data_IF_484997486124
#
_entry.id   IF_484997486124
#
_cell.length_a   1.000
_cell.length_b   1.000
_cell.length_c   1.000
_cell.angle_alpha   90.00
_cell.angle_beta   90.00
_cell.angle_gamma   90.00
#
_symmetry.space_group_name_H-M   'P 1'
#
loop_
_entity.id
_entity.type
_entity.pdbx_description
1 polymer ?
#
# COMPACT_ATOMS: atom_id res chain seq x y z
N UNK A 1 5.96 39.24 -28.24
CA UNK A 1 4.37 38.53 -27.92
C UNK A 1 4.70 37.56 -28.78
N UNK A 2 4.73 35.95 -28.61
CA UNK A 2 4.98 35.07 -29.20
C UNK A 2 3.73 34.16 -28.42
N UNK A 3 2.94 33.80 -28.84
CA UNK A 3 1.78 32.95 -28.28
C UNK A 3 2.39 30.89 -28.02
N UNK A 4 2.61 30.80 -26.90
CA UNK A 4 2.91 29.24 -26.62
C UNK A 4 1.58 28.62 -26.99
N UNK A 5 1.88 27.59 -27.85
CA UNK A 5 0.73 26.61 -28.70
C UNK A 5 0.73 25.43 -27.47
N UNK A 6 -0.46 25.48 -26.94
CA UNK A 6 -0.91 24.31 -25.61
C UNK A 6 -1.72 22.96 -26.44
N UNK A 7 -0.47 22.39 -27.02
CA UNK A 7 -0.82 21.18 -27.15
C UNK A 7 -1.70 20.30 -26.16
N UNK A 8 -2.88 19.87 -26.60
CA UNK A 8 -3.44 18.87 -25.31
C UNK A 8 -2.84 17.45 -25.32
N UNK A 9 -2.03 16.78 -24.70
CA UNK A 9 -1.94 15.37 -24.41
C UNK A 9 -2.88 14.61 -24.85
N UNK A 10 -3.20 13.77 -25.65
CA UNK A 10 -4.15 12.94 -25.66
C UNK A 10 -3.54 12.04 -25.59
N UNK A 11 -4.10 11.42 -23.88
CA UNK A 11 -3.61 10.51 -23.32
C UNK A 11 -4.29 8.98 -23.91
N UNK A 12 -3.53 8.06 -24.74
CA UNK A 12 -4.25 6.98 -25.51
C UNK A 12 -5.17 5.98 -24.66
N UNK A 13 -6.30 6.29 -24.54
CA UNK A 13 -7.37 5.65 -23.49
C UNK A 13 -6.91 4.26 -23.93
N UNK A 14 -6.73 3.43 -24.90
CA UNK A 14 -6.20 2.46 -25.24
C UNK A 14 -5.14 1.71 -24.43
N UNK A 15 -3.92 2.68 -23.90
CA UNK A 15 -2.82 2.12 -22.75
C UNK A 15 -2.99 1.92 -21.57
N UNK A 16 -4.14 2.99 -21.01
CA UNK A 16 -4.86 2.24 -19.66
C UNK A 16 -5.17 1.20 -19.46
N UNK A 17 -6.20 0.51 -20.83
CA UNK A 17 -7.23 -0.50 -20.58
C UNK A 17 -6.22 -1.42 -21.14
N UNK A 18 -5.21 -1.29 -21.67
CA UNK A 18 -4.09 -2.42 -21.53
C UNK A 18 -3.41 -3.14 -20.22
N UNK A 19 -3.18 -1.61 -19.56
CA UNK A 19 -2.13 -1.66 -18.26
C UNK A 19 -3.40 -2.16 -17.00
N UNK A 20 -4.80 -2.08 -17.09
CA UNK A 20 -5.99 -2.20 -16.28
C UNK A 20 -5.85 -4.13 -15.86
N UNK A 21 -6.33 -4.49 -17.47
CA UNK A 21 -6.07 -6.00 -17.65
C UNK A 21 -5.11 -6.74 -17.74
N UNK A 22 -3.93 -6.20 -18.25
CA UNK A 22 -2.76 -7.02 -17.55
C UNK A 22 -2.67 -6.88 -16.06
N UNK A 23 -2.85 -6.33 -15.14
CA UNK A 23 -3.19 -5.85 -13.64
C UNK A 23 -4.16 -7.01 -13.17
N UNK A 24 -5.32 -7.25 -14.19
CA UNK A 24 -6.32 -7.79 -13.47
C UNK A 24 -6.21 -9.66 -13.60
N UNK A 25 -5.73 -9.59 -14.92
CA UNK A 25 -5.51 -10.77 -15.42
C UNK A 25 -4.10 -11.46 -14.36
N UNK A 26 -3.21 -10.96 -14.24
CA UNK A 26 -2.29 -11.27 -14.17
C UNK A 26 -2.66 -11.82 -11.95
N UNK A 27 -3.26 -10.61 -11.29
CA UNK A 27 -3.70 -10.61 -9.67
C UNK A 27 -5.04 -12.01 -10.18
N UNK A 28 -5.92 -12.54 -10.92
CA UNK A 28 -6.44 -13.51 -11.18
C UNK A 28 -5.67 -14.74 -11.42
N UNK A 29 -4.46 -14.46 -12.31
CA UNK A 29 -4.14 -16.26 -12.14
C UNK A 29 -2.71 -16.29 -11.14
N UNK A 30 -2.53 -14.97 -10.03
CA UNK A 30 -1.66 -15.43 -8.88
C UNK A 30 -3.15 -15.97 -7.90
N UNK A 31 -4.05 -15.51 -8.07
CA UNK A 31 -5.12 -15.94 -7.00
C UNK A 31 -5.28 -17.24 -7.74
N UNK A 32 -5.80 -17.67 -8.80
CA UNK A 32 -5.88 -19.17 -8.85
C UNK A 32 -4.97 -19.99 -8.67
N UNK A 33 -3.44 -19.75 -8.81
CA UNK A 33 -2.29 -20.34 -8.53
C UNK A 33 -2.43 -20.91 -7.14
N UNK A 34 -2.67 -19.56 -5.83
CA UNK A 34 -2.46 -19.59 -4.48
C UNK A 34 -3.65 -20.78 -4.05
N UNK A 35 -5.00 -20.81 -4.84
CA UNK A 35 -5.98 -21.44 -4.56
C UNK A 35 -6.02 -22.94 -4.56
N UNK A 36 -5.34 -23.15 -5.76
CA UNK A 36 -5.33 -24.68 -6.66
C UNK A 36 -4.72 -25.75 -5.68
N UNK A 37 -3.53 -25.34 -4.85
CA UNK A 37 -2.92 -26.21 -3.88
C UNK A 37 -3.33 -25.93 -2.67
N UNK A 38 -4.46 -25.27 -2.27
CA UNK A 38 -4.53 -25.07 -0.88
C UNK A 38 -5.43 -26.01 -0.15
N UNK A 39 -5.07 -26.57 0.83
CA UNK A 39 -5.76 -27.56 1.52
C UNK A 39 -6.55 -27.14 2.35
N UNK A 40 -8.18 -26.52 2.33
CA UNK A 40 -8.87 -25.49 3.35
C UNK A 40 -8.86 -26.26 4.82
N UNK A 41 -8.50 -27.31 4.70
CA UNK A 41 -8.71 -28.61 6.35
C UNK A 41 -7.57 -27.91 6.87
N UNK A 42 -6.04 -27.54 6.10
CA UNK A 42 -4.77 -27.69 6.92
C UNK A 42 -4.74 -26.06 7.48
N UNK A 43 -5.87 -25.47 6.62
CA UNK A 43 -5.72 -23.91 6.72
C UNK A 43 -6.66 -23.32 8.32
N UNK A 44 -7.45 -24.39 8.36
CA UNK A 44 -8.59 -24.29 9.12
C UNK A 44 -8.02 -24.74 10.82
N UNK A 45 -7.39 -25.76 10.33
CA UNK A 45 -6.19 -26.31 11.75
C UNK A 45 -5.01 -25.82 12.28
N UNK A 46 -4.19 -25.01 11.18
CA UNK A 46 -3.60 -23.98 11.58
C UNK A 46 -4.07 -23.02 12.46
N UNK A 47 -5.07 -22.77 11.60
CA UNK A 47 -5.74 -21.78 12.15
C UNK A 47 -6.26 -21.64 14.11
N UNK A 48 -7.12 -22.50 13.91
CA UNK A 48 -7.08 -23.18 14.98
C UNK A 48 -6.18 -23.75 15.96
N UNK A 49 -5.45 -24.00 15.92
CA UNK A 49 -3.84 -24.53 16.61
C UNK A 49 -2.93 -23.31 16.84
N UNK A 50 -3.33 -22.40 16.51
CA UNK A 50 -2.31 -20.79 16.29
C UNK A 50 -1.73 -20.09 17.63
N UNK A 51 -1.17 -20.58 18.05
CA UNK A 51 -0.35 -20.27 19.04
C UNK A 51 -0.13 -18.14 18.99
N UNK A 52 -1.08 -18.02 19.91
CA UNK A 52 -1.17 -16.43 19.62
C UNK A 52 0.14 -15.51 20.49
N UNK A 53 0.15 -16.43 21.81
CA UNK A 53 1.23 -15.48 22.24
C UNK A 53 2.85 -16.22 22.21
N UNK A 54 4.02 -15.38 21.92
CA UNK A 54 3.81 -14.04 22.21
C UNK A 54 4.03 -13.47 20.53
N UNK A 55 3.98 -14.48 19.86
CA UNK A 55 3.48 -13.86 18.57
C UNK A 55 3.01 -12.87 17.98
N UNK A 56 1.59 -12.46 18.00
CA UNK A 56 0.83 -11.53 18.19
C UNK A 56 1.17 -10.62 18.39
N UNK A 57 1.82 -10.04 20.15
CA UNK A 57 2.20 -8.76 20.48
C UNK A 57 3.52 -8.28 19.87
N UNK A 58 3.98 -9.70 19.64
CA UNK A 58 5.31 -9.00 18.83
C UNK A 58 5.22 -8.72 17.13
N UNK A 59 4.54 -9.06 16.54
CA UNK A 59 3.64 -8.77 15.44
C UNK A 59 2.99 -7.51 15.31
N UNK A 60 2.12 -7.34 16.21
CA UNK A 60 1.93 -5.61 15.99
C UNK A 60 2.86 -4.45 17.00
N UNK A 61 3.83 -4.88 17.84
CA UNK A 61 5.09 -4.48 18.17
C UNK A 61 5.91 -3.90 16.51
N UNK A 62 6.29 -4.83 15.99
CA UNK A 62 6.94 -4.50 14.71
C UNK A 62 6.26 -4.24 13.72
N UNK A 63 5.03 -4.25 13.37
CA UNK A 63 3.88 -3.35 12.89
C UNK A 63 4.14 -1.84 12.69
N UNK A 64 3.85 -1.56 14.38
CA UNK A 64 3.76 -0.37 14.80
C UNK A 64 5.05 0.55 14.96
N UNK A 65 6.16 -0.66 14.60
CA UNK A 65 7.66 -0.24 14.66
C UNK A 65 7.85 0.32 13.27
N UNK A 66 7.37 -0.58 11.98
CA UNK A 66 7.79 -0.10 10.59
C UNK A 66 6.85 1.35 10.14
N UNK A 67 5.78 1.53 10.82
CA UNK A 67 5.31 2.73 10.82
C UNK A 67 5.40 3.85 11.45
N UNK A 68 6.73 3.52 12.91
CA UNK A 68 7.42 4.85 13.36
C UNK A 68 8.86 4.95 12.39
N UNK A 69 8.77 4.11 11.79
CA UNK A 69 10.02 4.72 10.89
C UNK A 69 9.47 5.20 9.77
N UNK A 70 8.59 4.41 9.45
CA UNK A 70 8.23 5.39 7.95
C UNK A 70 8.17 7.03 8.33
N UNK A 71 7.34 7.41 9.61
CA UNK A 71 7.23 8.63 9.78
C UNK A 71 8.31 9.72 10.24
N UNK A 72 9.19 8.85 10.58
CA UNK A 72 10.66 9.52 10.95
C UNK A 72 11.47 9.79 9.61
N UNK A 73 11.36 9.02 8.51
CA UNK A 73 11.92 8.87 7.27
C UNK A 73 11.26 10.34 6.49
N UNK A 74 9.60 10.20 6.67
CA UNK A 74 8.97 11.44 6.21
C UNK A 74 9.44 12.90 6.82
N UNK A 75 9.16 12.83 8.17
CA UNK A 75 9.71 14.12 8.65
C UNK A 75 11.21 13.99 8.17
N UNK A 76 11.97 13.79 7.94
CA UNK A 76 13.63 13.83 7.58
C UNK A 76 13.10 14.24 5.92
N UNK A 77 12.59 13.64 4.94
CA UNK A 77 12.10 14.47 3.87
C UNK A 77 11.82 15.71 4.25
N UNK A 78 10.83 15.90 4.74
CA UNK A 78 9.89 17.16 4.80
C UNK A 78 10.30 18.20 5.22
N UNK A 79 11.52 17.33 6.38
CA UNK A 79 12.53 19.04 7.01
C UNK A 79 12.91 19.75 6.59
N UNK A 80 13.06 20.05 5.35
CA UNK A 80 13.54 21.05 4.56
C UNK A 80 13.02 22.27 4.08
N UNK A 81 11.57 21.58 4.14
CA UNK A 81 10.06 22.67 3.59
C UNK A 81 9.24 22.95 4.95
N UNK A 82 9.08 22.44 5.90
CA UNK A 82 8.69 22.35 7.08
C UNK A 82 8.74 21.78 8.17
N UNK A 83 8.90 22.20 9.14
CA UNK A 83 9.00 22.12 10.82
C UNK A 83 7.54 21.75 11.37
N UNK A 84 7.62 20.03 11.23
CA UNK A 84 6.91 18.95 11.67
C UNK A 84 6.94 18.29 12.92
N UNK A 85 6.01 18.01 13.92
CA UNK A 85 6.58 17.71 15.26
C UNK A 85 6.33 16.27 14.58
N UNK A 86 6.90 15.30 15.47
CA UNK A 86 7.71 13.40 15.18
C UNK A 86 5.67 13.17 15.37
N UNK A 87 5.02 13.75 16.28
CA UNK A 87 3.72 13.01 16.26
C UNK A 87 2.72 13.42 15.35
N UNK A 88 2.86 14.69 14.60
CA UNK A 88 1.96 14.98 13.20
C UNK A 88 2.39 14.46 12.48
N UNK A 89 3.82 14.07 11.83
CA UNK A 89 4.48 13.39 10.79
C UNK A 89 3.82 12.08 10.97
N UNK A 90 4.03 11.42 11.48
CA UNK A 90 3.41 10.07 12.07
C UNK A 90 2.37 9.75 11.77
N UNK A 91 1.04 11.27 12.52
CA UNK A 91 -0.07 10.53 12.10
C UNK A 91 -0.34 10.88 10.93
N UNK A 92 -0.04 11.61 10.08
CA UNK A 92 -0.06 12.05 8.53
C UNK A 92 0.60 10.58 7.66
N UNK A 93 1.55 10.08 8.01
CA UNK A 93 1.83 8.99 7.10
C UNK A 93 0.83 7.64 7.81
N UNK A 94 0.47 7.66 8.58
CA UNK A 94 -0.53 6.41 9.34
C UNK A 94 -2.17 6.49 8.14
N UNK A 95 -2.63 7.77 8.40
CA UNK A 95 -3.91 8.11 7.66
C UNK A 95 -3.05 7.87 6.52
N UNK A 96 -2.01 8.37 5.41
CA UNK A 96 -2.15 8.10 3.82
C UNK A 96 -1.76 6.78 3.58
N UNK A 97 -1.23 5.96 4.57
CA UNK A 97 -1.57 4.30 4.66
C UNK A 97 -2.53 4.12 4.47
N UNK A 98 -3.29 4.59 5.48
CA UNK A 98 -4.58 3.75 5.64
C UNK A 98 -5.57 4.08 4.43
N UNK A 99 -5.73 5.71 3.97
CA UNK A 99 -6.09 6.28 3.12
C UNK A 99 -5.79 4.92 1.42
N UNK A 100 -4.41 4.91 1.29
CA UNK A 100 -3.74 4.19 0.39
C UNK A 100 -4.14 2.81 0.14
N UNK A 101 -4.37 2.03 1.27
CA UNK A 101 -5.22 0.66 1.76
C UNK A 101 -6.75 0.58 1.54
N UNK A 102 -7.03 1.77 1.66
CA UNK A 102 -8.56 1.51 1.50
C UNK A 102 -8.75 2.19 0.37
N UNK A 103 -8.59 3.42 -0.52
CA UNK A 103 -8.61 3.97 -1.79
C UNK A 103 -8.22 3.01 -3.05
N UNK A 104 -8.62 2.94 -4.25
CA UNK A 104 -8.27 2.17 -5.15
C UNK A 104 -7.47 3.50 -5.77
N UNK A 105 -5.64 2.91 -6.50
CA UNK A 105 -5.18 3.86 -6.94
C UNK A 105 -3.93 4.70 -6.38
N UNK A 106 -3.68 4.41 -4.82
CA UNK A 106 -2.73 4.90 -4.08
C UNK A 106 -2.86 5.97 -3.99
N UNK A 107 -3.61 6.87 -4.28
CA UNK A 107 -3.78 8.02 -3.94
C UNK A 107 -3.29 9.25 -2.87
N UNK A 108 -3.07 8.50 -1.83
CA UNK A 108 -2.33 8.86 -0.65
C UNK A 108 -0.66 9.14 -0.54
#
# INVERSE_FOLDING_TARGET
>A
MTASTNAPLAHSKGRRVVFVLAGLLSSAAFMLLAVRRLAFDDVTRALTHAELWPWLPLGVLSYLAGHAVRGIRCRRLASGEARLTRTTATNVVVLGYAVNNILPARLG
#
